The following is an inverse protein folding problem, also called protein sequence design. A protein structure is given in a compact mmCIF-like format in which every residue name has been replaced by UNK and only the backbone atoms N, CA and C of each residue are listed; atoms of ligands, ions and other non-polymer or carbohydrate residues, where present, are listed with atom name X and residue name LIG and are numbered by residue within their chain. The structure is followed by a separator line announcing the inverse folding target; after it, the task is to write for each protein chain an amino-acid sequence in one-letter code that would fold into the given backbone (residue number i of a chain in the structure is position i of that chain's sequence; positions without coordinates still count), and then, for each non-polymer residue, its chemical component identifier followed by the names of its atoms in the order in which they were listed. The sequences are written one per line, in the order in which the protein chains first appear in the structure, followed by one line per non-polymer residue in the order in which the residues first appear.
data_IF_372469430484
#
_entry.id   IF_372469430484
#
_cell.length_a   1.000
_cell.length_b   1.000
_cell.length_c   1.000
_cell.angle_alpha   90.00
_cell.angle_beta   90.00
_cell.angle_gamma   90.00
#
_symmetry.space_group_name_H-M   'P 1'
#
loop_
_entity.id
_entity.type
_entity.pdbx_description
1 polymer ?
#
# COMPACT_ATOMS: atom_id res chain seq x y z
N UNK A 1 -11.82 -16.02 -10.80
CA UNK A 1 -11.50 -14.55 -10.46
C UNK A 1 -11.77 -13.83 -9.20
N UNK A 2 -11.05 -13.14 -8.57
CA UNK A 2 -11.51 -12.50 -7.44
C UNK A 2 -12.24 -11.28 -7.04
N UNK A 3 -11.52 -10.37 -8.37
CA UNK A 3 -12.02 -9.37 -9.07
C UNK A 3 -12.78 -9.23 -10.17
N UNK A 4 -14.28 -9.39 -9.68
CA UNK A 4 -15.12 -9.80 -10.86
C UNK A 4 -15.09 -7.97 -11.03
N UNK A 5 -15.92 -8.05 -13.16
CA UNK A 5 -16.08 -6.73 -12.98
C UNK A 5 -17.12 -6.21 -12.76
N UNK A 6 -17.32 -5.12 -12.26
CA UNK A 6 -18.50 -4.55 -11.84
C UNK A 6 -18.72 -5.09 -10.09
N UNK A 7 -18.17 -6.37 -9.67
CA UNK A 7 -17.84 -6.50 -8.45
C UNK A 7 -18.02 -5.73 -7.33
N UNK A 8 -18.31 -6.29 -5.95
CA UNK A 8 -17.87 -5.58 -4.83
C UNK A 8 -16.49 -5.41 -4.21
N UNK A 9 -15.63 -6.63 -4.88
CA UNK A 9 -14.29 -6.95 -4.89
C UNK A 9 -13.43 -5.30 -5.70
N UNK A 10 -14.12 -5.01 -6.55
CA UNK A 10 -12.90 -4.17 -7.64
C UNK A 10 -13.57 -2.65 -6.90
N UNK A 11 -14.81 -2.36 -6.77
CA UNK A 11 -15.15 -1.47 -5.81
C UNK A 11 -14.33 -0.65 -4.42
N UNK A 12 -13.73 -1.78 -3.74
CA UNK A 12 -12.96 -1.89 -2.54
C UNK A 12 -11.85 -1.69 -3.00
N UNK A 13 -11.07 -2.15 -3.81
CA UNK A 13 -9.28 -1.85 -4.50
C UNK A 13 -9.78 -0.81 -5.11
N UNK A 14 -10.76 -0.25 -5.49
CA UNK A 14 -10.63 0.84 -6.33
C UNK A 14 -10.13 1.79 -5.68
N UNK A 15 -11.40 1.57 -4.19
CA UNK A 15 -11.59 2.73 -2.79
C UNK A 15 -9.72 2.88 -2.32
N UNK A 16 -9.54 1.87 -1.99
CA UNK A 16 -7.91 2.22 -1.48
C UNK A 16 -6.85 2.38 -2.37
N UNK A 17 -7.06 1.77 -3.57
CA UNK A 17 -6.17 2.89 -4.91
C UNK A 17 -6.54 4.62 -4.79
N UNK A 18 -7.12 4.94 -5.38
CA UNK A 18 -7.98 6.32 -4.17
C UNK A 18 -7.03 6.98 -2.55
N UNK A 19 -7.02 5.88 -1.78
CA UNK A 19 -6.47 6.66 -0.95
C UNK A 19 -5.17 6.23 -0.79
N UNK A 20 -4.46 5.64 -2.14
CA UNK A 20 -3.40 6.25 -2.15
C UNK A 20 -2.70 4.77 -0.97
N UNK A 21 -3.50 3.18 -0.71
CA UNK A 21 -2.88 2.46 -0.32
C UNK A 21 -1.70 2.26 -0.69
N UNK A 22 -1.19 2.00 -1.79
CA UNK A 22 0.03 0.98 -2.02
C UNK A 22 1.14 1.94 -2.29
N UNK A 23 1.15 3.23 -2.15
CA UNK A 23 1.62 4.31 -1.72
C UNK A 23 2.35 4.57 -0.39
N UNK A 24 1.22 4.56 0.38
CA UNK A 24 1.81 4.48 2.23
C UNK A 24 2.36 3.26 2.38
N UNK A 25 2.18 1.98 1.81
CA UNK A 25 2.99 1.09 1.95
C UNK A 25 4.61 1.20 1.88
N UNK A 26 4.64 1.28 0.63
CA UNK A 26 5.89 1.69 -0.17
C UNK A 26 6.98 2.67 1.10
N UNK A 27 6.08 3.99 1.00
CA UNK A 27 6.62 5.08 1.76
C UNK A 27 7.13 4.44 3.61
N UNK A 28 5.68 3.88 3.48
CA UNK A 28 6.33 3.28 5.53
C UNK A 28 7.35 2.01 5.39
N UNK A 29 7.73 1.34 4.31
CA UNK A 29 8.73 0.55 4.41
C UNK A 29 10.52 1.09 4.04
N UNK A 30 10.37 2.50 3.26
CA UNK A 30 11.26 3.41 3.06
C UNK A 30 11.56 4.22 4.22
N UNK A 31 10.93 4.73 5.47
CA UNK A 31 10.99 5.35 6.75
C UNK A 31 11.41 4.15 7.27
N UNK A 32 11.18 2.82 7.62
CA UNK A 32 11.20 1.35 8.43
C UNK A 32 12.83 1.07 7.99
N UNK A 33 13.18 1.28 6.82
CA UNK A 33 14.72 1.20 5.97
C UNK A 33 15.54 2.19 6.45
N UNK A 34 15.78 3.25 6.41
CA UNK A 34 16.14 4.42 6.38
C UNK A 34 16.32 4.49 8.48
N UNK A 35 14.98 3.78 9.19
CA UNK A 35 16.02 3.86 10.48
C UNK A 35 16.62 2.77 11.09
N UNK A 36 16.29 1.71 10.66
CA UNK A 36 17.19 0.77 10.40
C UNK A 36 19.24 1.10 10.37
N UNK A 37 18.88 1.59 9.33
CA UNK A 37 20.14 2.04 8.67
C UNK A 37 20.57 3.47 10.10
N UNK A 38 19.93 4.02 10.68
CA UNK A 38 20.32 4.86 11.57
C UNK A 38 20.62 4.39 12.91
N UNK A 39 20.04 2.82 13.23
CA UNK A 39 20.23 2.13 14.16
C UNK A 39 21.53 1.62 13.74
N UNK A 40 22.11 1.43 13.03
CA UNK A 40 23.74 0.86 12.74
C UNK A 40 24.41 1.19 12.63
N UNK A 41 25.00 2.66 13.03
CA UNK A 41 25.73 3.89 13.20
C UNK A 41 26.03 4.15 14.49
#
# INVERSE_FOLDING_TARGET
AVCSPGGTTIEAVRKLEELGFRSAVIEAMKVCYDKTLSFNK
#
